data_IF_886236161641
#
_entry.id   IF_886236161641
#
_cell.length_a   1.000
_cell.length_b   1.000
_cell.length_c   1.000
_cell.angle_alpha   90.00
_cell.angle_beta   90.00
_cell.angle_gamma   90.00
#
_symmetry.space_group_name_H-M   'P 1'
#
loop_
_entity.id
_entity.type
_entity.pdbx_description
1 polymer ?
#
# COMPACT_ATOMS: atom_id res chain seq x y z
N UNK A 1 -12.29 24.96 2.56
CA UNK A 1 -13.31 25.98 3.15
C UNK A 1 -14.74 25.36 3.04
N UNK A 2 -14.67 24.02 2.40
CA UNK A 2 -16.18 22.99 2.67
C UNK A 2 -16.36 22.65 4.27
N UNK A 3 -15.13 22.26 4.85
CA UNK A 3 -15.72 22.23 6.30
C UNK A 3 -15.89 23.65 7.29
N UNK A 4 -15.74 24.55 6.55
CA UNK A 4 -16.48 25.84 8.04
C UNK A 4 -18.13 25.74 7.58
N UNK A 5 -18.64 25.38 6.79
CA UNK A 5 -19.84 24.81 6.68
C UNK A 5 -20.30 23.50 7.29
N UNK A 6 -19.88 22.71 7.86
CA UNK A 6 -20.36 21.56 8.61
C UNK A 6 -20.17 20.21 8.18
N UNK A 7 -19.89 20.72 6.57
CA UNK A 7 -19.36 19.65 5.75
C UNK A 7 -18.30 18.54 6.23
N UNK A 8 -18.14 17.20 5.92
CA UNK A 8 -17.28 16.54 6.58
C UNK A 8 -16.44 16.07 4.94
N UNK A 9 -14.78 16.50 4.81
CA UNK A 9 -13.52 16.29 4.12
C UNK A 9 -13.55 15.05 4.13
N UNK A 10 -13.40 14.03 2.80
CA UNK A 10 -12.37 13.05 2.95
C UNK A 10 -11.48 13.05 2.08
N UNK A 11 -10.39 13.24 2.14
CA UNK A 11 -9.21 13.90 1.97
C UNK A 11 -8.46 12.42 1.29
N UNK A 12 -7.98 12.41 -0.30
CA UNK A 12 -7.26 11.12 -0.64
C UNK A 12 -5.87 11.73 -1.15
N UNK A 13 -5.57 12.85 -0.72
CA UNK A 13 -4.54 13.43 -1.16
C UNK A 13 -3.22 13.18 -0.19
N UNK A 14 -1.87 13.46 -0.18
CA UNK A 14 -0.97 13.40 0.94
C UNK A 14 -0.66 14.53 1.79
N UNK A 15 -1.95 15.38 1.66
CA UNK A 15 -1.96 17.01 2.35
C UNK A 15 -1.61 17.32 3.93
N UNK A 16 -2.78 16.09 4.38
CA UNK A 16 -3.22 15.89 5.55
C UNK A 16 -3.03 14.88 6.36
N UNK A 17 -2.84 13.61 5.40
CA UNK A 17 -2.17 12.53 6.54
C UNK A 17 -1.52 12.14 7.58
N UNK A 18 -0.16 13.14 7.70
CA UNK A 18 1.07 13.14 8.98
C UNK A 18 -0.43 14.67 9.71
N UNK A 19 -0.39 15.24 9.41
CA UNK A 19 -1.14 16.54 10.18
C UNK A 19 -1.82 15.63 11.89
N UNK A 20 -1.55 16.01 12.62
CA UNK A 20 -1.96 16.00 14.26
C UNK A 20 -2.77 16.22 14.46
N UNK A 21 -4.25 16.25 13.86
CA UNK A 21 -5.64 16.90 14.14
C UNK A 21 -6.43 16.45 12.81
N UNK A 22 -5.71 15.59 12.19
CA UNK A 22 -6.34 14.92 11.16
C UNK A 22 -6.35 13.67 11.37
N UNK A 23 -7.62 13.03 11.65
CA UNK A 23 -7.33 11.32 11.46
C UNK A 23 -7.11 10.48 10.27
N UNK A 24 -5.86 9.82 10.09
CA UNK A 24 -5.66 9.06 9.09
C UNK A 24 -6.29 7.15 8.85
N UNK A 25 -7.22 7.76 8.42
CA UNK A 25 -8.11 6.20 8.48
C UNK A 25 -8.61 5.11 7.72
N UNK A 26 -8.58 3.83 8.01
CA UNK A 26 -8.42 2.66 7.29
C UNK A 26 -9.74 1.88 8.48
N UNK A 27 -10.58 2.13 7.75
CA UNK A 27 -12.24 1.27 8.36
C UNK A 27 -11.90 0.34 9.21
N UNK A 28 -11.44 -0.68 8.36
CA UNK A 28 -11.31 -2.67 8.82
C UNK A 28 -10.03 -2.35 10.13
N UNK A 29 -9.34 -1.15 10.01
CA UNK A 29 -8.34 -0.96 11.34
C UNK A 29 -8.65 0.05 12.77
N UNK A 30 -8.57 0.61 12.09
CA UNK A 30 -8.91 1.95 13.52
C UNK A 30 -10.42 3.21 12.52
N UNK A 31 -11.19 2.51 12.48
CA UNK A 31 -12.82 3.27 11.97
C UNK A 31 -13.42 4.13 13.03
N UNK A 32 -12.66 4.27 14.49
CA UNK A 32 -12.98 5.18 15.51
C UNK A 32 -12.18 6.28 15.42
N UNK A 33 -11.46 6.19 15.17
CA UNK A 33 -10.83 7.31 14.65
C UNK A 33 -11.61 8.81 13.93
N UNK A 34 -12.49 8.16 13.40
CA UNK A 34 -13.26 8.77 12.23
C UNK A 34 -13.72 9.84 12.88
N UNK A 35 -14.34 9.44 14.29
CA UNK A 35 -15.39 10.42 15.08
C UNK A 35 -14.50 11.80 15.47
N UNK A 36 -13.18 11.23 16.24
CA UNK A 36 -12.11 12.34 16.35
C UNK A 36 -11.64 13.46 15.08
N UNK A 37 -12.29 13.95 14.63
CA UNK A 37 -11.92 15.01 13.30
C UNK A 37 -12.06 16.38 13.60
N UNK A 38 -11.27 16.88 14.72
CA UNK A 38 -11.69 18.30 14.93
C UNK A 38 -11.22 19.39 13.82
N UNK A 39 -11.23 19.30 12.51
CA UNK A 39 -11.51 20.09 11.15
C UNK A 39 -11.95 19.50 10.30
N UNK A 40 -13.11 18.42 10.87
CA UNK A 40 -13.91 18.50 9.66
C UNK A 40 -13.15 17.66 8.71
N UNK A 41 -12.00 16.94 8.84
CA UNK A 41 -11.12 16.39 7.67
C UNK A 41 -10.86 14.63 8.17
N UNK A 42 -10.91 13.65 7.06
CA UNK A 42 -10.20 12.52 7.33
C UNK A 42 -9.91 12.51 6.32
N UNK A 43 -8.36 12.05 6.41
CA UNK A 43 -7.38 11.23 5.51
C UNK A 43 -7.46 10.10 5.21
N UNK A 44 -7.43 9.69 3.76
CA UNK A 44 -6.93 8.56 3.25
C UNK A 44 -5.96 8.15 3.32
N UNK A 45 -5.11 6.72 3.67
CA UNK A 45 -4.17 6.95 3.37
C UNK A 45 -3.28 6.57 1.77
N UNK A 46 -1.80 6.34 1.77
CA UNK A 46 -1.44 5.73 0.86
C UNK A 46 -1.69 3.94 0.47
N UNK A 47 -1.93 3.88 -0.79
CA UNK A 47 -2.50 2.84 -1.41
C UNK A 47 -2.02 1.29 -0.74
N UNK A 48 -0.76 1.31 -1.21
CA UNK A 48 0.45 0.34 -0.16
C UNK A 48 0.33 0.30 1.26
N UNK A 49 -0.14 1.22 2.11
CA UNK A 49 0.05 1.44 3.36
C UNK A 49 -1.86 0.76 3.62
N UNK A 50 -2.41 0.95 2.94
CA UNK A 50 -3.89 0.46 3.07
C UNK A 50 -3.69 -1.02 2.92
N UNK A 51 -3.50 -1.78 2.10
CA UNK A 51 -3.60 -3.01 2.25
C UNK A 51 -2.69 -3.88 3.38
N UNK A 52 -1.89 -3.16 3.30
CA UNK A 52 -0.38 -3.46 4.37
C UNK A 52 -1.12 -3.34 5.58
N UNK A 53 -2.04 -2.56 6.05
CA UNK A 53 -2.41 -2.58 7.39
C UNK A 53 -3.45 -2.96 7.72
N UNK A 54 -4.03 -3.69 6.90
CA UNK A 54 -5.22 -4.59 6.91
C UNK A 54 -5.05 -5.90 7.28
N UNK A 55 -4.40 -6.35 6.16
CA UNK A 55 -3.52 -7.77 6.57
C UNK A 55 -2.63 -7.85 7.91
N UNK A 56 -1.88 -6.56 8.28
CA UNK A 56 -1.35 -6.68 9.51
C UNK A 56 -2.14 -6.50 10.64
N UNK A 57 -3.11 -5.80 11.03
CA UNK A 57 -4.42 -5.59 11.84
C UNK A 57 -4.91 -7.60 12.01
N UNK A 58 -5.03 -8.23 11.66
CA UNK A 58 -4.93 -9.82 11.85
C UNK A 58 -4.13 -10.26 12.33
N UNK A 59 -2.79 -9.99 12.09
CA UNK A 59 -1.60 -10.92 12.95
C UNK A 59 -1.42 -10.39 14.39
N UNK A 60 -1.75 -8.73 14.52
CA UNK A 60 -1.55 -7.43 15.17
C UNK A 60 -2.54 -8.14 16.47
N UNK A 61 -3.76 -8.73 16.53
CA UNK A 61 -4.79 -9.42 17.20
C UNK A 61 -4.39 -10.60 17.69
N UNK A 62 -3.45 -11.46 17.40
CA UNK A 62 -2.71 -12.35 17.82
C UNK A 62 -1.73 -12.58 18.65
N UNK A 63 -0.75 -11.52 18.21
CA UNK A 63 0.41 -11.37 18.91
C UNK A 63 1.08 -9.90 18.42
N UNK A 64 1.51 -8.61 19.54
CA UNK A 64 2.08 -7.09 18.90
C UNK A 64 3.44 -7.50 17.75
N UNK A 65 3.38 -6.88 16.68
CA UNK A 65 4.23 -6.73 15.69
C UNK A 65 5.66 -5.44 16.32
N UNK A 66 6.42 -6.42 16.13
CA UNK A 66 7.60 -5.34 16.38
C UNK A 66 8.15 -4.79 15.49
N UNK A 67 8.34 -5.82 14.19
CA UNK A 67 8.69 -5.45 12.97
C UNK A 67 8.49 -5.61 11.91
N UNK A 68 8.36 -5.02 10.60
CA UNK A 68 7.35 -5.23 9.60
C UNK A 68 9.18 -5.49 8.61
N UNK A 69 8.99 -5.78 7.49
CA UNK A 69 10.10 -5.74 6.16
C UNK A 69 9.09 -6.10 5.20
N UNK A 70 8.68 -5.69 4.28
CA UNK A 70 8.14 -5.35 3.03
C UNK A 70 8.56 -4.75 1.64
N UNK A 71 8.03 -5.74 0.47
CA UNK A 71 8.77 -5.58 -1.09
C UNK A 71 7.52 -4.98 -1.91
N UNK A 72 6.95 -4.32 -2.13
CA UNK A 72 5.96 -4.34 -3.17
C UNK A 72 6.03 -4.29 -4.68
N UNK A 73 5.41 -4.45 -5.13
CA UNK A 73 4.97 -4.79 -6.27
C UNK A 73 4.31 -4.07 -6.94
N UNK A 74 4.27 -2.43 -7.46
CA UNK A 74 3.62 -1.89 -7.64
C UNK A 74 3.30 -1.39 -8.72
N UNK A 75 1.64 -1.16 -9.50
CA UNK A 75 1.20 -1.46 -10.72
C UNK A 75 1.46 -0.32 -11.25
N UNK A 76 1.18 0.16 -12.61
CA UNK A 76 1.33 1.44 -13.21
C UNK A 76 -0.08 2.24 -12.89
N UNK A 77 -0.84 1.58 -12.90
CA UNK A 77 -2.57 2.50 -11.80
C UNK A 77 -1.99 3.63 -11.13
N UNK A 78 -0.97 3.33 -10.04
CA UNK A 78 -0.28 3.70 -8.90
C UNK A 78 -0.02 5.36 -9.32
N UNK A 79 0.10 5.58 -10.62
CA UNK A 79 0.84 6.63 -11.23
C UNK A 79 -0.16 7.43 -12.14
N UNK A 80 -1.36 6.74 -12.31
CA UNK A 80 -2.43 7.35 -12.85
C UNK A 80 -2.39 6.55 -13.75
N UNK A 81 -3.78 7.12 -14.97
CA UNK A 81 -4.16 6.69 -15.90
C UNK A 81 -3.39 6.56 -17.49
N UNK A 82 -2.60 8.27 -17.34
CA UNK A 82 -1.65 8.39 -18.30
C UNK A 82 -0.12 7.17 -18.39
N UNK A 83 0.34 6.84 -16.63
CA UNK A 83 0.95 5.58 -16.69
C UNK A 83 0.43 4.65 -17.19
N UNK A 84 -0.71 4.27 -16.57
CA UNK A 84 -1.00 2.46 -17.62
C UNK A 84 -1.34 2.63 -19.19
N UNK A 85 -1.42 3.98 -19.95
CA UNK A 85 -1.35 3.92 -20.79
C UNK A 85 -0.08 4.20 -21.53
N UNK A 86 1.38 4.75 -20.63
CA UNK A 86 2.74 4.81 -21.71
C UNK A 86 2.86 3.04 -21.36
N UNK A 87 2.47 2.67 -20.28
CA UNK A 87 3.54 0.86 -20.44
C UNK A 87 2.56 0.40 -21.49
N UNK A 88 0.88 0.40 -21.52
CA UNK A 88 0.90 -0.58 -22.74
C UNK A 88 0.96 0.19 -24.32
N UNK A 89 1.51 1.21 -24.59
CA UNK A 89 2.17 2.11 -25.48
C UNK A 89 3.86 1.31 -25.49
N UNK A 90 4.75 1.25 -24.19
CA UNK A 90 5.72 0.44 -24.19
C UNK A 90 5.61 -0.96 -24.49
N UNK A 91 4.66 -1.34 -24.76
CA UNK A 91 4.68 -2.75 -24.83
C UNK A 91 4.72 -3.02 -26.36
N UNK A 92 3.69 -2.05 -27.01
CA UNK A 92 3.40 -2.00 -28.51
C UNK A 92 4.75 -1.70 -29.38
N UNK A 93 5.43 -0.92 -28.83
CA UNK A 93 6.58 0.00 -29.27
C UNK A 93 7.62 -1.22 -28.90
N UNK A 94 8.14 -2.20 -27.93
CA UNK A 94 9.09 -3.06 -27.95
C UNK A 94 8.64 -3.54 -28.71
N UNK A 95 7.53 -4.40 -28.80
CA UNK A 95 7.17 -5.38 -29.72
C UNK A 95 7.64 -5.23 -31.50
N UNK A 96 7.12 -3.72 -31.86
CA UNK A 96 7.11 -3.51 -33.20
C UNK A 96 8.92 -2.90 -33.39
N UNK A 97 9.92 -3.47 -32.29
CA UNK A 97 11.20 -2.56 -32.48
C UNK A 97 11.27 -1.19 -32.84
N UNK A 98 10.22 -0.65 -32.49
CA UNK A 98 10.52 0.84 -32.34
C UNK A 98 11.38 1.88 -31.22
N UNK A 99 11.56 2.85 -31.13
CA UNK A 99 11.92 3.60 -29.68
C UNK A 99 11.19 3.73 -28.93
N UNK A 100 11.39 3.29 -27.52
CA UNK A 100 10.62 3.08 -26.35
C UNK A 100 10.31 4.85 -25.93
N UNK A 101 8.42 5.12 -25.95
CA UNK A 101 8.37 6.37 -24.99
C UNK A 101 8.65 6.31 -23.78
N UNK A 102 9.23 7.16 -22.83
CA UNK A 102 9.50 7.27 -21.52
C UNK A 102 9.26 8.61 -20.79
N UNK A 103 7.82 8.92 -20.77
CA UNK A 103 7.54 10.15 -20.40
C UNK A 103 7.15 10.06 -18.83
N UNK A 104 6.46 9.50 -18.27
CA UNK A 104 6.04 9.17 -16.60
C UNK A 104 6.75 8.29 -15.80
N UNK A 105 7.49 7.76 -16.04
CA UNK A 105 8.34 6.38 -15.41
C UNK A 105 9.75 7.07 -15.49
N UNK A 106 11.15 6.92 -14.84
CA UNK A 106 12.23 7.50 -15.04
C UNK A 106 13.20 6.60 -15.63
N UNK A 107 12.21 5.32 -16.12
CA UNK A 107 13.12 4.50 -17.19
C UNK A 107 11.45 3.83 -17.38
N UNK A 108 12.15 3.07 -19.41
CA UNK A 108 11.22 1.76 -19.64
C UNK A 108 10.28 1.07 -18.49
N UNK A 109 9.10 0.76 -18.74
CA UNK A 109 9.14 0.05 -17.37
C UNK A 109 8.18 -1.23 -17.89
N UNK A 110 7.94 -1.27 -19.45
CA UNK A 110 7.52 -2.73 -20.25
C UNK A 110 9.18 -3.27 -19.86
N UNK A 111 9.11 -4.87 -19.62
CA UNK A 111 9.88 -5.95 -19.25
C UNK A 111 10.91 -5.46 -18.62
N UNK A 112 10.92 -4.98 -17.21
CA UNK A 112 11.34 -3.84 -16.43
C UNK A 112 10.76 -3.78 -14.96
N UNK A 113 11.65 -3.94 -14.04
CA UNK A 113 11.61 -3.30 -12.77
C UNK A 113 11.97 -2.22 -12.46
N UNK A 114 11.33 -1.36 -11.78
CA UNK A 114 12.34 0.17 -11.20
C UNK A 114 12.02 0.38 -9.88
N UNK A 115 12.94 -0.15 -9.02
CA UNK A 115 12.79 -0.15 -7.33
C UNK A 115 13.10 1.38 -6.82
N UNK A 116 12.38 2.13 -7.95
CA UNK A 116 11.84 4.00 -7.49
C UNK A 116 10.63 4.17 -7.59
N UNK A 117 9.38 4.46 -6.62
CA UNK A 117 8.28 4.77 -6.29
C UNK A 117 8.43 6.07 -5.93
N UNK A 118 7.90 7.03 -6.34
CA UNK A 118 8.12 8.73 -5.84
C UNK A 118 9.68 9.17 -5.85
N UNK A 119 9.97 10.16 -5.64
CA UNK A 119 11.56 10.62 -5.11
C UNK A 119 12.16 10.27 -3.81
N UNK A 120 13.10 10.06 -4.42
CA UNK A 120 14.38 9.90 -2.90
C UNK A 120 14.47 11.08 -1.81
N UNK A 121 14.57 10.75 -0.81
CA UNK A 121 14.61 11.15 0.96
C UNK A 121 16.24 11.49 1.03
N UNK A 122 16.30 12.51 2.40
CA UNK A 122 17.65 12.83 2.32
C UNK A 122 18.79 11.49 2.83
N UNK A 123 17.98 10.16 3.54
CA UNK A 123 18.36 9.24 3.95
C UNK A 123 18.36 8.23 3.43
N UNK A 124 17.99 7.75 2.09
CA UNK A 124 18.19 7.36 1.45
C UNK A 124 17.11 6.29 0.78
N UNK A 125 16.01 6.44 1.37
CA UNK A 125 14.78 5.57 1.18
C UNK A 125 13.80 6.92 0.37
N UNK A 126 12.56 5.90 -0.72
CA UNK A 126 11.84 6.96 -0.97
C UNK A 126 10.80 7.61 -0.30
N UNK A 127 10.26 8.66 -0.59
CA UNK A 127 9.17 9.14 -0.41
C UNK A 127 7.96 7.52 0.02
N UNK A 128 7.64 7.36 -0.90
CA UNK A 128 6.40 6.47 -0.78
C UNK A 128 6.67 5.21 -0.02
N UNK A 129 8.30 4.94 0.30
CA UNK A 129 8.39 4.25 1.40
C UNK A 129 8.49 4.61 3.00
N UNK A 130 8.74 5.81 3.08
CA UNK A 130 8.66 6.47 3.77
C UNK A 130 6.92 6.78 4.37
N UNK A 131 6.03 6.93 3.43
CA UNK A 131 5.00 7.11 3.64
C UNK A 131 4.53 5.38 4.47
N UNK A 132 4.82 4.42 4.05
CA UNK A 132 4.35 3.15 4.65
C UNK A 132 5.11 3.12 6.12
N UNK A 133 6.26 3.64 6.53
CA UNK A 133 6.62 3.63 7.59
C UNK A 133 6.18 4.63 8.76
N UNK A 134 5.48 5.96 8.24
CA UNK A 134 4.63 7.06 8.73
C UNK A 134 3.59 6.58 9.16
N UNK A 135 2.55 6.51 8.02
CA UNK A 135 1.37 5.95 7.65
C UNK A 135 0.60 4.95 9.12
N UNK A 136 1.49 3.80 8.64
CA UNK A 136 1.34 2.29 9.06
C UNK A 136 1.54 2.62 10.63
N UNK A 137 2.71 3.22 11.23
CA UNK A 137 2.41 3.95 12.78
C UNK A 137 1.38 4.57 13.39
N UNK A 138 0.64 5.47 12.64
CA UNK A 138 -0.36 6.43 13.23
C UNK A 138 -1.33 5.57 13.02
N UNK A 139 -1.57 5.01 11.72
CA UNK A 139 -3.05 4.04 11.73
C UNK A 139 -3.43 2.70 12.86
N UNK A 140 -2.21 2.26 13.21
CA UNK A 140 -1.65 1.08 14.10
C UNK A 140 -1.79 1.84 15.37
N UNK A 141 -1.68 2.84 15.74
CA UNK A 141 -1.46 3.55 16.89
C UNK A 141 0.49 2.74 17.64
N UNK A 142 0.83 2.60 16.95
CA UNK A 142 2.26 1.38 17.37
C UNK A 142 3.35 1.99 17.08
N UNK A 143 4.37 1.83 17.68
CA UNK A 143 6.35 2.26 17.16
C UNK A 143 6.29 1.19 16.61
N UNK A 144 5.38 0.34 15.71
CA UNK A 144 6.44 -0.86 14.98
C UNK A 144 7.59 -0.27 13.72
N UNK A 145 8.67 -1.11 13.83
CA UNK A 145 9.50 -0.82 13.21
C UNK A 145 9.54 -1.24 12.03
N UNK A 146 9.01 -0.69 11.07
CA UNK A 146 9.00 -1.02 9.37
C UNK A 146 10.30 -0.61 8.59
N UNK A 147 10.53 -1.38 7.22
CA UNK A 147 11.39 -1.15 6.42
C UNK A 147 10.52 -1.85 4.78
N UNK A 148 10.75 -0.95 3.80
CA UNK A 148 10.09 -1.24 2.65
C UNK A 148 10.75 -1.03 1.61
N UNK A 149 10.69 -1.90 0.81
CA UNK A 149 11.03 -1.39 -1.08
C UNK A 149 10.41 -1.39 -1.77
N UNK A 150 10.22 -0.24 -1.89
CA UNK A 150 8.91 0.31 -2.87
C UNK A 150 9.43 -0.12 -4.71
N UNK A 151 8.99 -1.23 -5.51
CA UNK A 151 9.29 -1.58 -7.26
C UNK A 151 8.19 -1.25 -7.68
N UNK A 152 8.40 -0.55 -8.66
CA UNK A 152 7.22 -0.35 -9.66
C UNK A 152 6.97 -1.54 -10.93
N UNK A 153 6.23 -2.35 -11.20
CA UNK A 153 6.19 -3.45 -11.66
C UNK A 153 5.37 -3.18 -13.07
N UNK A 154 5.51 -4.27 -14.10
CA UNK A 154 5.16 -3.91 -15.79
C UNK A 154 3.37 -4.62 -15.32
N UNK A 155 2.94 -4.37 -14.49
CA UNK A 155 1.47 -4.32 -14.36
C UNK A 155 0.60 -3.42 -13.94
N UNK A 156 -0.74 -3.65 -14.87
CA UNK A 156 -1.44 -2.01 -15.35
C UNK A 156 -2.08 -2.15 -13.98
N UNK A 157 -2.53 -2.66 -12.94
CA UNK A 157 -3.49 -2.79 -11.74
C UNK A 157 -3.53 -3.59 -10.68
N UNK A 158 -4.08 -3.63 -9.78
CA UNK A 158 -3.77 -4.47 -8.68
C UNK A 158 -2.37 -4.31 -7.59
N UNK A 159 -1.79 -4.10 -6.78
CA UNK A 159 -0.55 -3.85 -6.01
C UNK A 159 -0.36 -4.80 -5.28
N UNK A 160 0.46 -5.53 -5.42
CA UNK A 160 1.37 -6.74 -4.30
C UNK A 160 2.27 -6.65 -3.48
N UNK A 161 2.11 -7.42 -2.00
CA UNK A 161 2.76 -7.02 -1.16
C UNK A 161 3.58 -8.44 -1.00
N UNK A 162 5.03 -8.26 -0.62
CA UNK A 162 5.55 -9.52 0.22
C UNK A 162 5.96 -9.45 2.12
N UNK A 163 5.40 -9.68 2.76
CA UNK A 163 5.30 -9.02 3.61
C UNK A 163 6.06 -10.00 4.91
N UNK A 164 6.71 -9.73 5.70
CA UNK A 164 7.66 -10.01 6.45
C UNK A 164 7.42 -9.93 8.09
N UNK A 165 6.95 -10.44 9.22
CA UNK A 165 6.75 -9.95 10.71
C UNK A 165 7.46 -10.57 11.00
N UNK A 166 7.64 -10.04 12.66
CA UNK A 166 7.99 -10.03 13.58
C UNK A 166 7.25 -9.89 14.56
N UNK A 167 6.63 -10.87 15.62
CA UNK A 167 5.81 -10.98 16.41
C UNK A 167 6.57 -11.17 17.96
N UNK A 168 5.83 -10.54 18.77
CA UNK A 168 6.65 -10.83 20.04
C UNK A 168 6.23 -12.33 20.93
N UNK A 169 5.40 -13.11 20.39
CA UNK A 169 5.27 -14.44 20.22
C UNK A 169 4.94 -15.14 18.78
N UNK A 170 5.16 -16.13 19.11
CA UNK A 170 5.39 -17.09 18.12
C UNK A 170 3.69 -16.91 17.52
N UNK A 171 3.33 -17.05 16.30
CA UNK A 171 2.68 -17.35 15.61
C UNK A 171 2.16 -18.60 14.62
N UNK A 172 1.61 -19.95 14.77
CA UNK A 172 1.39 -20.61 13.75
C UNK A 172 0.74 -19.99 12.16
N UNK A 173 1.33 -21.13 11.55
CA UNK A 173 0.43 -20.89 10.39
C UNK A 173 -1.11 -21.11 10.11
N UNK A 174 -1.19 -22.00 11.24
CA UNK A 174 -2.82 -21.92 11.73
C UNK A 174 -3.48 -21.12 12.14
N UNK A 175 -2.55 -20.48 13.20
CA UNK A 175 -3.49 -19.48 13.62
C UNK A 175 -3.23 -17.97 12.51
N UNK A 176 -2.77 -18.29 11.91
CA UNK A 176 -2.44 -16.91 10.92
C UNK A 176 -3.31 -16.90 10.02
N UNK A 177 -3.71 -18.27 9.57
CA UNK A 177 -4.55 -18.40 8.59
C UNK A 177 -6.52 -18.20 9.92
N UNK A 178 -6.28 -18.74 10.26
CA UNK A 178 -7.63 -18.51 11.26
C UNK A 178 -8.10 -17.07 11.18
N UNK A 179 -7.09 -16.16 11.61
CA UNK A 179 -6.74 -14.92 12.03
C UNK A 179 -7.20 -14.05 10.67
N UNK A 180 -6.72 -14.39 9.37
CA UNK A 180 -7.39 -14.11 8.44
C UNK A 180 -8.53 -14.54 7.62
N UNK A 181 -9.09 -15.55 7.72
CA UNK A 181 -10.27 -15.79 7.19
C UNK A 181 -11.30 -15.25 8.10
N UNK A 182 -10.85 -14.60 9.44
CA UNK A 182 -12.29 -14.09 10.10
C UNK A 182 -12.50 -12.25 10.27
N UNK A 183 -10.59 -11.95 9.41
CA UNK A 183 -10.43 -10.29 8.99
C UNK A 183 -11.75 -9.98 8.62
N UNK A 184 -11.87 -8.25 8.61
CA UNK A 184 -12.56 -8.32 7.79
C UNK A 184 -12.00 -7.17 6.55
N UNK A 185 -12.15 -7.48 5.54
CA UNK A 185 -11.98 -6.80 4.33
C UNK A 185 -10.46 -7.63 3.82
N UNK A 186 -10.21 -9.02 4.11
CA UNK A 186 -9.28 -9.94 3.86
C UNK A 186 -10.10 -10.90 2.99
N UNK A 187 -9.65 -11.39 2.08
CA UNK A 187 -9.96 -13.02 0.99
C UNK A 187 -8.45 -14.24 1.20
N UNK A 188 -8.59 -15.06 2.01
CA UNK A 188 -7.82 -15.81 1.87
C UNK A 188 -7.83 -16.68 0.79
N UNK A 189 -6.66 -16.66 -0.30
CA UNK A 189 -6.47 -17.62 -1.50
C UNK A 189 -4.97 -18.26 -1.49
N UNK A 190 -5.53 -19.22 -0.82
CA UNK A 190 -3.82 -20.07 -0.84
C UNK A 190 -3.94 -21.79 -0.59
N UNK A 191 -4.24 -22.06 -1.80
CA UNK A 191 -4.05 -23.68 -2.16
C UNK A 191 -3.03 -23.69 -3.15
N UNK A 192 -1.98 -24.26 -2.62
CA UNK A 192 -0.78 -24.24 -3.85
C UNK A 192 -0.92 -25.69 -4.69
N UNK A 193 -2.00 -26.78 -3.81
CA UNK A 193 -2.10 -27.90 -5.11
C UNK A 193 -2.79 -27.91 -6.22
N UNK A 194 -3.90 -26.53 -6.25
CA UNK A 194 -4.64 -26.46 -7.19
C UNK A 194 -3.99 -24.60 -8.22
N UNK A 195 -2.97 -24.64 -7.60
CA UNK A 195 -2.19 -23.28 -8.03
C UNK A 195 -2.82 -21.99 -7.56
N UNK A 196 -3.88 -22.05 -6.71
CA UNK A 196 -4.77 -20.86 -6.82
C UNK A 196 -3.79 -19.73 -5.37
N UNK A 197 -3.62 -18.71 -5.72
CA UNK A 197 -3.32 -17.73 -5.00
C UNK A 197 -3.08 -16.57 -5.81
N UNK A 198 -3.27 -15.02 -4.98
CA UNK A 198 -3.75 -13.39 -5.92
C UNK A 198 -2.78 -13.37 -6.33
N UNK A 199 -3.41 -12.74 -7.96
CA UNK A 199 -2.42 -12.65 -8.54
C UNK A 199 -2.89 -10.81 -9.38
N UNK A 200 -2.54 -10.18 -9.48
CA UNK A 200 -2.62 -8.88 -10.34
C UNK A 200 -3.81 -8.82 -11.59
N UNK A 201 -3.92 -10.19 -12.21
CA UNK A 201 -4.79 -10.43 -13.12
C UNK A 201 -5.54 -10.52 -12.86
N UNK A 202 -6.39 -10.93 -11.44
CA UNK A 202 -7.56 -11.86 -11.36
C UNK A 202 -8.31 -11.12 -10.39
N UNK A 203 -7.41 -10.04 -10.00
CA UNK A 203 -7.98 -9.10 -8.68
C UNK A 203 -8.97 -7.77 -9.37
#
# INVERSE_FOLDING_TARGET
DITRFGAVMIDNSSAFRMDKDVPLVVPEVNAEDALNRPRNIIANPNCTTIQMVVALKAIENLSHIRRVHVSTYQAASGAGATAMAELEQQYREVLAGEPVTVDKFAYQLAYNLIPQVDVFTENGYTKEEMKMFNETRKIMHSDIAVSAMCVRVPSLRAHSESIWVETERHISVAEAREAFEKAEGVVVMDNPAQKEYPMPLFL
#
